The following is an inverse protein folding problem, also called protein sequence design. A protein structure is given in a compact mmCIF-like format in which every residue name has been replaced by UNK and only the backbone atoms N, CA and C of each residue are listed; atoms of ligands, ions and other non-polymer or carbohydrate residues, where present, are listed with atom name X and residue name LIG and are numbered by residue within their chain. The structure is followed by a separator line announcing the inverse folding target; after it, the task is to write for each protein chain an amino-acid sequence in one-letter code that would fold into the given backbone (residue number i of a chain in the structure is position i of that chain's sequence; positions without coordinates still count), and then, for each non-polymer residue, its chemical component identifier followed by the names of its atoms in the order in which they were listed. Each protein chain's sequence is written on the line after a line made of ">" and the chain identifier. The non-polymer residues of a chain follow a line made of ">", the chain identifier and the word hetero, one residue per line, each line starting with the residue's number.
data_IF_945054942804
#
_entry.id   IF_945054942804
#
_cell.length_a   1.000
_cell.length_b   1.000
_cell.length_c   1.000
_cell.angle_alpha   90.00
_cell.angle_beta   90.00
_cell.angle_gamma   90.00
#
_symmetry.space_group_name_H-M   'P 1'
#
loop_
_entity.id
_entity.type
_entity.pdbx_description
1 polymer ?
#
# COMPACT_ATOMS: atom_id res chain seq x y z
N UNK A 1 33.48 -13.49 -14.86
CA UNK A 1 33.74 -12.43 -14.16
C UNK A 1 33.28 -11.27 -15.06
N UNK A 2 32.00 -10.21 -14.16
CA UNK A 2 31.73 -9.06 -14.79
C UNK A 2 32.98 -8.39 -15.75
N UNK A 3 32.45 -6.89 -16.17
CA UNK A 3 34.19 -6.51 -16.19
C UNK A 3 34.25 -5.13 -15.60
N UNK A 4 35.47 -4.93 -15.39
CA UNK A 4 35.50 -4.02 -14.30
C UNK A 4 34.77 -2.55 -14.44
N UNK A 5 34.41 -2.09 -15.15
CA UNK A 5 33.17 -1.48 -15.04
C UNK A 5 31.80 -1.77 -14.52
N UNK A 6 31.44 -2.83 -14.68
CA UNK A 6 30.30 -3.65 -13.99
C UNK A 6 30.34 -3.95 -13.09
N UNK A 7 31.71 -3.89 -12.33
CA UNK A 7 32.13 -4.20 -10.52
C UNK A 7 32.20 -3.00 -9.99
N UNK A 8 32.04 -2.18 -10.79
CA UNK A 8 32.29 -0.70 -10.24
C UNK A 8 31.30 -0.15 -9.72
N UNK A 9 30.26 -0.16 -10.87
CA UNK A 9 28.83 0.08 -10.57
C UNK A 9 28.04 -0.73 -9.48
N UNK A 10 28.24 -2.21 -9.38
CA UNK A 10 27.55 -2.19 -7.98
C UNK A 10 28.16 -2.25 -7.15
N UNK A 11 29.10 -1.89 -6.81
CA UNK A 11 30.39 -1.60 -5.54
C UNK A 11 29.46 -0.04 -5.05
N UNK A 12 29.45 0.87 -5.87
CA UNK A 12 28.71 2.19 -6.05
C UNK A 12 27.36 2.26 -5.53
N UNK A 13 26.17 1.38 -6.49
CA UNK A 13 24.95 0.81 -6.24
C UNK A 13 25.02 0.37 -4.64
N UNK A 14 25.88 -0.56 -3.91
CA UNK A 14 25.80 -1.11 -2.44
C UNK A 14 25.82 0.07 -1.64
N UNK A 15 27.26 0.85 -1.53
CA UNK A 15 27.25 2.04 -1.14
C UNK A 15 26.27 3.14 -0.95
N UNK A 16 25.62 3.40 -2.33
CA UNK A 16 24.10 4.22 -1.93
C UNK A 16 23.35 3.55 -1.73
N UNK A 17 23.03 2.23 -2.00
CA UNK A 17 21.56 1.78 -0.87
C UNK A 17 21.98 1.47 0.84
N UNK A 18 23.71 1.69 0.95
CA UNK A 18 23.85 1.58 2.78
C UNK A 18 23.72 2.67 3.29
N UNK A 19 23.43 4.44 2.61
CA UNK A 19 23.56 5.61 3.01
C UNK A 19 22.24 6.12 3.17
N UNK A 20 21.10 5.21 2.30
CA UNK A 20 19.48 5.46 2.07
C UNK A 20 19.16 4.84 3.92
N UNK A 21 18.13 5.92 4.47
CA UNK A 21 17.20 5.50 5.03
C UNK A 21 16.45 4.32 4.78
N UNK A 22 16.91 3.27 5.88
CA UNK A 22 15.90 2.12 6.37
C UNK A 22 14.41 2.42 6.06
N UNK A 23 13.72 1.52 4.88
CA UNK A 23 12.54 2.02 3.97
C UNK A 23 11.82 1.44 5.17
N UNK A 24 10.58 2.59 5.40
CA UNK A 24 9.73 2.44 6.15
C UNK A 24 8.59 1.13 6.20
N UNK A 25 8.59 0.48 4.94
CA UNK A 25 7.63 -0.59 4.11
C UNK A 25 8.59 -1.84 3.78
N UNK A 26 9.39 -1.57 4.25
CA UNK A 26 10.04 -3.12 4.61
C UNK A 26 9.50 -4.60 4.28
N UNK A 27 9.53 -4.90 3.52
CA UNK A 27 8.21 -6.34 3.49
C UNK A 27 9.13 -7.18 4.24
N UNK A 28 8.64 -8.42 4.93
CA UNK A 28 9.05 -9.45 5.76
C UNK A 28 9.80 -10.59 4.86
N UNK A 29 10.73 -11.48 5.68
CA UNK A 29 11.41 -12.13 4.34
C UNK A 29 10.97 -13.32 3.91
N UNK A 30 10.99 -14.08 2.91
CA UNK A 30 10.22 -15.76 2.30
C UNK A 30 10.01 -16.20 3.37
N UNK A 31 9.30 -16.68 4.10
CA UNK A 31 8.55 -17.75 4.80
C UNK A 31 8.50 -17.79 6.37
N UNK A 32 8.63 -16.55 6.34
CA UNK A 32 7.58 -15.80 7.53
C UNK A 32 6.23 -15.93 7.23
N UNK A 33 5.37 -15.63 8.68
CA UNK A 33 4.10 -16.45 8.18
C UNK A 33 3.19 -15.11 7.70
N UNK A 34 3.79 -14.24 7.40
CA UNK A 34 3.17 -12.55 6.81
C UNK A 34 3.48 -12.42 5.17
N UNK A 35 4.11 -13.32 4.95
CA UNK A 35 5.50 -12.90 3.49
C UNK A 35 4.42 -13.29 2.25
N UNK A 36 3.70 -14.38 2.69
CA UNK A 36 2.67 -14.44 1.29
C UNK A 36 1.13 -13.18 1.41
N UNK A 37 1.34 -12.37 1.85
CA UNK A 37 0.36 -10.81 2.36
C UNK A 37 1.15 -9.39 2.20
N UNK A 38 2.64 -9.97 2.78
CA UNK A 38 2.79 -8.54 3.17
C UNK A 38 3.02 -7.42 2.29
N UNK A 39 2.94 -7.64 1.03
CA UNK A 39 3.18 -6.83 -0.79
C UNK A 39 1.46 -6.32 -0.88
N UNK A 40 0.61 -6.78 -0.87
CA UNK A 40 -0.69 -6.61 -0.81
C UNK A 40 -1.55 -6.13 0.05
N UNK A 41 -0.91 -6.51 1.56
CA UNK A 41 -1.13 -5.08 2.10
C UNK A 41 -1.09 -3.59 2.33
N UNK A 42 0.37 -3.61 1.60
CA UNK A 42 0.72 -2.30 1.36
C UNK A 42 0.37 -1.80 0.01
N UNK A 43 0.28 -2.80 -1.35
CA UNK A 43 -0.51 -1.68 -2.59
C UNK A 43 -1.95 -1.70 -2.17
N UNK A 44 -2.74 -2.29 -1.44
CA UNK A 44 -4.15 -2.63 -1.64
C UNK A 44 -4.86 -1.57 0.02
N UNK A 45 -3.97 -0.58 0.53
CA UNK A 45 -4.20 0.33 1.70
C UNK A 45 -4.16 1.50 1.05
N UNK A 46 -6.04 1.94 1.05
CA UNK A 46 -6.64 3.28 0.34
C UNK A 46 -5.15 4.70 0.19
N UNK A 47 -4.94 4.98 -0.15
CA UNK A 47 -3.82 6.90 -0.21
C UNK A 47 -4.94 7.67 -0.54
N UNK A 48 -5.84 7.38 -1.17
CA UNK A 48 -6.64 8.71 -1.18
C UNK A 48 -7.97 8.77 -1.21
N UNK A 49 -8.80 10.13 -0.73
CA UNK A 49 -10.38 9.77 -0.35
C UNK A 49 -11.06 9.90 -1.88
N UNK A 50 -11.93 8.58 -1.14
CA UNK A 50 -12.84 8.27 -2.59
C UNK A 50 -13.84 10.02 -2.90
N UNK A 51 -14.11 10.48 -2.02
CA UNK A 51 -14.97 11.81 -1.46
C UNK A 51 -14.62 13.40 -2.24
N UNK A 52 -13.11 13.27 -2.18
CA UNK A 52 -12.53 14.61 -2.01
C UNK A 52 -11.02 14.13 -2.67
N UNK A 53 -10.33 13.41 -2.71
CA UNK A 53 -8.92 12.99 -3.33
C UNK A 53 -8.18 13.12 -3.11
N UNK A 54 -8.15 13.75 -1.56
CA UNK A 54 -6.89 14.24 -0.93
C UNK A 54 -6.15 13.31 -0.14
N UNK A 55 -5.05 12.99 0.09
CA UNK A 55 -4.22 12.24 1.12
C UNK A 55 -4.68 11.72 2.15
N UNK A 56 -4.95 10.62 2.43
CA UNK A 56 -5.37 10.31 3.73
C UNK A 56 -4.81 9.77 4.84
N UNK A 57 -3.05 10.37 4.42
CA UNK A 57 -1.63 10.03 5.47
C UNK A 57 -1.94 11.20 5.43
N UNK A 58 -1.54 12.56 4.94
CA UNK A 58 -1.53 13.99 5.76
C UNK A 58 -1.87 14.29 6.86
N UNK A 59 -2.94 14.75 6.86
CA UNK A 59 -4.00 15.13 8.11
C UNK A 59 -4.88 14.49 8.64
N UNK A 60 -4.01 13.66 9.21
CA UNK A 60 -3.92 12.27 10.57
C UNK A 60 -5.30 11.76 10.06
N UNK A 61 -5.86 11.50 8.76
CA UNK A 61 -6.50 10.56 8.21
C UNK A 61 -6.45 8.84 8.88
N UNK A 62 -6.73 8.16 8.73
CA UNK A 62 -6.92 6.83 9.47
C UNK A 62 -7.30 5.64 8.04
N UNK A 63 -6.34 4.85 7.86
CA UNK A 63 -7.04 3.78 7.45
C UNK A 63 -6.59 2.49 8.17
N UNK A 64 -7.56 1.93 8.72
CA UNK A 64 -7.16 0.61 9.66
C UNK A 64 -7.77 -0.82 8.65
N UNK A 65 -7.43 -1.61 8.70
CA UNK A 65 -7.41 -3.17 7.97
C UNK A 65 -8.05 -3.78 8.82
N UNK A 66 -8.88 -4.51 8.45
CA UNK A 66 -9.57 -5.60 9.50
C UNK A 66 -10.29 -6.94 8.37
N UNK A 67 -10.52 -8.13 9.00
CA UNK A 67 -11.02 -8.94 8.24
C UNK A 67 -12.45 -9.41 9.13
N UNK A 68 -13.61 -9.50 7.75
CA UNK A 68 -14.73 -10.16 8.38
C UNK A 68 -15.13 -11.59 7.38
N UNK A 69 -14.44 -12.45 8.23
CA UNK A 69 -14.55 -13.94 7.56
C UNK A 69 -13.40 -13.93 6.72
N UNK A 70 -13.69 -14.62 5.39
CA UNK A 70 -12.75 -14.34 4.18
C UNK A 70 -12.21 -13.10 3.26
N UNK A 71 -13.43 -12.07 3.72
CA UNK A 71 -13.25 -10.30 3.39
C UNK A 71 -12.00 -9.60 4.24
N UNK A 72 -11.66 -9.48 3.20
CA UNK A 72 -10.66 -7.67 3.80
C UNK A 72 -10.98 -6.80 3.37
N UNK A 73 -11.21 -5.43 4.71
CA UNK A 73 -11.85 -4.28 5.04
C UNK A 73 -11.04 -3.32 5.03
N UNK A 74 -11.85 -2.11 4.39
CA UNK A 74 -10.50 -0.98 5.21
C UNK A 74 -11.39 0.20 5.84
N UNK A 75 -11.88 0.29 7.40
CA UNK A 75 -12.48 0.97 7.78
C UNK A 75 -11.25 2.75 7.57
N UNK A 76 -12.36 3.62 6.85
CA UNK A 76 -11.13 4.75 6.49
C UNK A 76 -11.88 5.96 7.43
N UNK A 77 -11.38 6.33 7.46
CA UNK A 77 -11.37 8.42 8.11
C UNK A 77 -10.50 9.39 7.22
N UNK A 78 -11.27 10.39 6.73
CA UNK A 78 -10.76 11.49 5.88
C UNK A 78 -10.32 12.79 6.71
N UNK A 79 -9.42 13.08 7.05
CA UNK A 79 -8.92 14.72 7.91
C UNK A 79 -9.73 15.43 6.95
N UNK A 80 -9.63 15.88 5.79
CA UNK A 80 -9.87 16.84 5.09
C UNK A 80 -11.21 16.86 5.00
N UNK A 81 -12.05 15.89 4.36
CA UNK A 81 -13.62 16.45 4.10
C UNK A 81 -14.58 15.60 5.05
N UNK A 82 -13.97 15.21 6.23
CA UNK A 82 -14.60 14.13 7.13
C UNK A 82 -15.29 12.77 7.21
N UNK A 83 -14.58 12.40 5.50
CA UNK A 83 -15.80 11.38 5.00
C UNK A 83 -15.34 10.20 6.18
N UNK A 84 -16.44 9.38 6.59
CA UNK A 84 -15.94 8.44 7.14
C UNK A 84 -16.82 6.81 6.41
N UNK A 85 -16.66 5.72 6.96
CA UNK A 85 -16.46 4.69 5.48
C UNK A 85 -15.72 3.50 5.34
N UNK A 86 -16.12 2.54 4.69
CA UNK A 86 -15.22 1.21 4.46
C UNK A 86 -14.85 1.08 3.18
N UNK A 87 -13.95 0.38 2.98
CA UNK A 87 -13.21 0.61 1.58
C UNK A 87 -13.47 -1.22 1.66
N UNK A 88 -14.13 -1.55 0.81
CA UNK A 88 -13.92 -3.18 0.18
C UNK A 88 -12.93 -3.34 -0.91
N UNK A 89 -11.89 -4.58 -1.73
CA UNK A 89 -11.73 -4.95 -2.60
C UNK A 89 -13.26 -5.81 -3.10
N UNK A 90 -13.71 -5.83 -4.12
CA UNK A 90 -14.01 -7.22 -4.98
C UNK A 90 -13.67 -7.36 -6.44
N UNK A 91 -13.68 -8.33 -6.98
CA UNK A 91 -13.19 -8.73 -8.01
C UNK A 91 -14.08 -8.01 -9.09
N UNK A 92 -15.40 -8.02 -9.05
CA UNK A 92 -16.18 -7.77 -9.93
C UNK A 92 -17.55 -7.05 -9.40
N UNK A 93 -17.89 -6.30 -10.17
CA UNK A 93 -19.18 -5.47 -9.72
C UNK A 93 -19.91 -5.35 -11.08
N UNK A 94 -21.74 -5.62 -10.51
CA UNK A 94 -22.47 -4.97 -11.39
C UNK A 94 -23.40 -4.13 -11.06
N UNK A 95 -23.54 -2.53 -12.00
CA UNK A 95 -24.31 -2.31 -10.74
C UNK A 95 -25.43 -1.98 -12.66
N UNK A 96 -26.69 -1.30 -11.92
CA UNK A 96 -27.68 -1.51 -13.03
C UNK A 96 -28.18 0.05 -13.05
N UNK A 97 -28.31 0.77 -13.91
CA UNK A 97 -28.75 2.24 -13.84
C UNK A 97 -30.02 1.98 -14.84
N UNK A 98 -30.89 2.58 -13.84
CA UNK A 98 -32.67 3.31 -14.59
C UNK A 98 -32.22 4.28 -15.48
N UNK A 99 -32.92 4.20 -16.53
CA UNK A 99 -32.99 5.25 -17.62
C UNK A 99 -33.94 5.70 -17.14
N UNK A 100 -33.41 7.29 -16.82
CA UNK A 100 -33.95 8.12 -16.46
C UNK A 100 -34.97 9.44 -17.70
#
# INVERSE_FOLDING_TARGET
>A
MPAPDEATDMSARSRIMSELPPDPHRLPAQGEWFSADAERHLLDRPKFCPMCGEDLEADGGITTEYWAGDTRNFMTWCGDCGWFGEVVRFDMVTIQEEEH
#
